data_IF_246887597527
#
_entry.id   IF_246887597527
#
_cell.length_a   1.000
_cell.length_b   1.000
_cell.length_c   1.000
_cell.angle_alpha   90.00
_cell.angle_beta   90.00
_cell.angle_gamma   90.00
#
_symmetry.space_group_name_H-M   'P 1'
#
loop_
_entity.id
_entity.type
_entity.pdbx_description
1 polymer ?
#
# COMPACT_ATOMS: atom_id res chain seq x y z
N UNK A 1 55.64 37.27 -39.67
CA UNK A 1 55.47 36.13 -40.80
C UNK A 1 54.28 35.17 -40.10
N UNK A 2 52.62 35.40 -40.02
CA UNK A 2 51.40 34.67 -40.67
C UNK A 2 52.18 33.12 -40.45
N UNK A 3 50.98 32.60 -39.48
CA UNK A 3 50.09 31.76 -39.68
C UNK A 3 50.50 30.19 -39.98
N UNK A 4 50.41 29.11 -39.37
CA UNK A 4 49.59 27.93 -39.45
C UNK A 4 49.60 26.85 -39.01
N UNK A 5 48.16 26.50 -38.22
CA UNK A 5 47.42 25.07 -38.18
C UNK A 5 48.22 23.88 -37.85
N UNK A 6 47.67 22.82 -36.84
CA UNK A 6 46.32 22.39 -36.65
C UNK A 6 45.98 22.07 -35.27
N UNK A 7 45.09 22.23 -33.91
CA UNK A 7 44.66 21.54 -33.36
C UNK A 7 44.19 20.05 -33.51
N UNK A 8 45.03 18.98 -32.91
CA UNK A 8 44.47 17.74 -33.28
C UNK A 8 43.76 17.21 -31.85
N UNK A 9 42.37 17.55 -31.99
CA UNK A 9 41.45 16.90 -30.52
C UNK A 9 41.33 15.31 -31.14
N UNK A 10 42.30 14.58 -30.14
CA UNK A 10 41.87 13.04 -30.25
C UNK A 10 40.25 12.73 -29.81
N UNK A 11 39.43 12.40 -30.26
CA UNK A 11 38.17 12.26 -29.62
C UNK A 11 38.45 10.55 -29.23
N UNK A 12 38.79 10.42 -27.63
CA UNK A 12 38.53 8.92 -27.58
C UNK A 12 36.67 8.51 -27.43
N UNK A 13 36.24 7.91 -28.43
CA UNK A 13 35.36 7.45 -27.92
C UNK A 13 35.18 6.60 -27.23
N UNK A 14 35.05 6.14 -25.81
CA UNK A 14 34.94 5.15 -24.55
C UNK A 14 33.76 4.37 -25.05
N UNK A 15 33.89 3.62 -25.86
CA UNK A 15 32.30 2.63 -25.71
C UNK A 15 32.69 1.56 -24.62
N UNK A 16 31.14 2.22 -23.93
CA UNK A 16 30.72 1.33 -23.12
C UNK A 16 30.36 0.33 -23.24
N UNK A 17 30.88 -0.87 -22.81
CA UNK A 17 29.87 -2.16 -23.20
C UNK A 17 28.88 -2.31 -22.66
N UNK A 18 27.49 -2.42 -23.15
CA UNK A 18 26.24 -2.43 -22.95
C UNK A 18 26.36 -4.23 -22.51
N UNK A 19 26.48 -4.05 -21.30
CA UNK A 19 26.22 -5.49 -20.84
C UNK A 19 24.96 -5.82 -21.51
N UNK A 20 24.84 -7.04 -21.54
CA UNK A 20 23.41 -7.50 -22.23
C UNK A 20 23.32 -8.66 -20.74
N UNK A 21 22.76 -8.59 -20.16
CA UNK A 21 21.76 -9.31 -19.23
C UNK A 21 20.77 -9.93 -19.73
N UNK A 22 22.06 -11.35 -20.45
CA UNK A 22 21.11 -12.03 -20.92
C UNK A 22 20.02 -12.58 -19.45
N UNK A 23 19.27 -12.57 -20.10
CA UNK A 23 18.02 -13.69 -19.05
C UNK A 23 18.32 -14.74 -18.68
N UNK A 24 19.16 -15.66 -18.19
CA UNK A 24 18.85 -16.97 -17.73
C UNK A 24 17.61 -17.41 -18.33
N UNK A 25 17.27 -18.13 -19.38
CA UNK A 25 16.52 -18.69 -19.28
C UNK A 25 16.54 -20.31 -18.52
N UNK A 26 16.71 -19.93 -16.75
CA UNK A 26 16.17 -20.69 -16.47
C UNK A 26 14.90 -21.44 -16.55
N UNK A 27 14.81 -23.12 -16.53
CA UNK A 27 13.80 -23.57 -16.70
C UNK A 27 12.24 -22.93 -15.89
N UNK A 28 12.00 -21.47 -15.82
CA UNK A 28 10.72 -21.19 -15.53
C UNK A 28 9.70 -22.38 -15.15
N UNK A 29 9.39 -23.03 -14.24
CA UNK A 29 9.14 -24.31 -13.71
C UNK A 29 7.31 -23.15 -14.39
N UNK A 30 6.64 -23.91 -14.66
CA UNK A 30 5.05 -23.25 -15.06
C UNK A 30 3.88 -24.45 -14.74
N UNK A 31 2.85 -23.27 -13.82
CA UNK A 31 1.73 -23.73 -13.46
C UNK A 31 0.56 -23.69 -14.14
N UNK A 32 -0.11 -24.68 -14.38
CA UNK A 32 -1.61 -24.52 -15.27
C UNK A 32 -2.48 -23.83 -14.06
N UNK A 33 -3.10 -22.58 -14.63
CA UNK A 33 -4.19 -22.20 -13.52
C UNK A 33 -5.29 -22.44 -14.45
N UNK A 34 -6.74 -22.41 -13.99
CA UNK A 34 -7.91 -22.70 -14.38
C UNK A 34 -8.79 -21.06 -14.24
N UNK A 35 -8.84 -20.28 -15.31
CA UNK A 35 -9.99 -19.11 -15.43
C UNK A 35 -10.75 -19.54 -15.51
N UNK A 36 -12.53 -18.96 -14.89
CA UNK A 36 -13.36 -19.32 -15.19
C UNK A 36 -14.10 -17.99 -15.08
N UNK A 37 -14.76 -17.81 -16.33
CA UNK A 37 -15.94 -16.66 -17.20
C UNK A 37 -16.61 -16.22 -16.40
N UNK A 38 -16.98 -15.83 -15.77
CA UNK A 38 -18.22 -15.51 -14.57
C UNK A 38 -19.51 -14.74 -15.62
N UNK A 39 -19.34 -14.45 -16.97
CA UNK A 39 -20.39 -14.05 -17.96
C UNK A 39 -21.33 -14.89 -17.88
N UNK A 40 -22.50 -14.49 -17.89
CA UNK A 40 -23.83 -14.80 -18.36
C UNK A 40 -24.43 -16.42 -17.18
N UNK A 41 -25.65 -16.82 -17.73
CA UNK A 41 -26.00 -17.90 -16.63
C UNK A 41 -24.67 -19.34 -16.52
N UNK A 42 -25.03 -19.82 -15.60
CA UNK A 42 -24.63 -21.31 -15.83
C UNK A 42 -25.14 -22.16 -16.67
N UNK A 43 -23.94 -22.89 -16.90
CA UNK A 43 -22.60 -23.94 -16.75
C UNK A 43 -21.58 -22.33 -16.87
N UNK A 44 -20.66 -22.60 -16.14
CA UNK A 44 -19.88 -21.05 -16.62
C UNK A 44 -18.07 -21.91 -17.45
N UNK A 45 -18.00 -20.94 -18.55
CA UNK A 45 -16.51 -21.53 -19.27
C UNK A 45 -15.15 -21.50 -18.38
N UNK A 46 -14.77 -22.36 -18.93
CA UNK A 46 -13.07 -21.92 -18.33
C UNK A 46 -12.11 -22.59 -19.19
N UNK A 47 -10.64 -21.61 -18.74
CA UNK A 47 -9.86 -22.03 -19.72
C UNK A 47 -8.21 -22.16 -19.25
N UNK A 48 -7.87 -23.07 -19.44
CA UNK A 48 -6.50 -23.01 -18.76
C UNK A 48 -5.35 -22.63 -19.24
N UNK A 49 -4.20 -21.61 -18.26
CA UNK A 49 -3.26 -20.53 -19.12
C UNK A 49 -2.57 -21.25 -18.08
N UNK A 50 -1.11 -21.30 -18.44
CA UNK A 50 0.51 -21.95 -18.22
C UNK A 50 0.82 -20.53 -18.24
N UNK A 51 1.30 -20.23 -16.49
CA UNK A 51 1.83 -19.16 -15.75
C UNK A 51 3.08 -19.45 -14.92
N UNK A 52 3.99 -19.09 -15.16
CA UNK A 52 5.38 -18.70 -14.40
C UNK A 52 5.14 -19.35 -12.36
N UNK A 53 5.88 -19.59 -11.72
CA UNK A 53 5.76 -19.77 -10.31
C UNK A 53 5.90 -18.73 -9.64
N UNK A 54 6.57 -17.72 -10.48
CA UNK A 54 7.59 -16.56 -9.96
C UNK A 54 6.06 -15.63 -9.50
N UNK A 55 4.96 -15.37 -10.66
CA UNK A 55 4.12 -14.97 -10.72
C UNK A 55 3.21 -15.09 -9.78
N UNK A 56 2.59 -16.63 -9.37
CA UNK A 56 1.54 -16.73 -8.50
C UNK A 56 1.96 -16.94 -7.22
N UNK A 57 3.29 -17.15 -6.70
CA UNK A 57 3.72 -16.88 -5.62
C UNK A 57 3.37 -15.40 -4.92
N UNK A 58 4.18 -14.63 -5.70
CA UNK A 58 3.58 -13.28 -5.68
C UNK A 58 2.21 -12.69 -5.24
N UNK A 59 1.17 -13.51 -6.63
CA UNK A 59 -0.38 -13.03 -6.04
C UNK A 59 -0.31 -13.87 -4.85
N UNK A 60 -0.31 -14.46 -4.90
CA UNK A 60 -0.31 -15.66 -3.43
C UNK A 60 0.19 -14.68 -1.44
N UNK A 61 1.33 -13.71 -1.92
CA UNK A 61 1.52 -13.29 -0.84
C UNK A 61 0.66 -12.09 -0.73
N UNK A 62 0.13 -11.01 -2.10
CA UNK A 62 -0.72 -10.04 -1.92
C UNK A 62 -2.50 -10.01 -1.52
N UNK A 63 -2.64 -12.07 -1.23
CA UNK A 63 -3.91 -11.89 -1.22
C UNK A 63 -3.85 -12.44 0.75
N UNK A 64 -2.65 -12.64 1.37
CA UNK A 64 -2.54 -13.08 2.63
C UNK A 64 -2.72 -12.35 3.79
N UNK A 65 -2.76 -11.10 3.67
CA UNK A 65 -2.96 -10.12 4.63
C UNK A 65 -4.81 -10.18 5.04
N UNK A 66 -4.85 -11.23 6.37
CA UNK A 66 -6.29 -10.84 6.48
C UNK A 66 -6.54 -9.64 7.22
N UNK A 67 -6.98 -8.59 7.18
CA UNK A 67 -6.92 -7.69 7.70
C UNK A 67 -8.25 -7.84 8.42
N UNK A 68 -7.69 -8.06 9.56
CA UNK A 68 -8.92 -8.48 10.80
C UNK A 68 -9.97 -6.38 10.73
N UNK A 69 -11.24 -7.07 10.97
CA UNK A 69 -11.63 -5.74 11.33
C UNK A 69 -12.74 -5.84 12.47
N UNK A 70 -12.76 -5.03 13.07
CA UNK A 70 -13.20 -4.64 14.65
C UNK A 70 -15.17 -3.47 14.52
N UNK A 71 -15.90 -3.47 15.43
CA UNK A 71 -16.78 -2.74 15.37
C UNK A 71 -16.33 -1.43 16.17
N UNK A 72 -16.50 -0.39 16.06
CA UNK A 72 -15.85 0.88 16.36
C UNK A 72 -17.55 1.35 16.35
N UNK A 73 -17.81 2.43 17.75
CA UNK A 73 -18.47 3.36 17.92
C UNK A 73 -18.67 4.32 18.16
N UNK A 74 -18.50 5.21 17.07
CA UNK A 74 -18.81 6.65 17.17
C UNK A 74 -19.55 7.40 17.43
N UNK A 75 -19.38 8.44 18.13
CA UNK A 75 -20.52 9.21 18.49
C UNK A 75 -20.86 10.38 18.07
N UNK A 76 -21.49 10.96 17.13
CA UNK A 76 -21.51 11.89 16.79
C UNK A 76 -22.29 13.45 17.37
N UNK A 77 -21.41 13.95 18.04
CA UNK A 77 -21.63 15.14 18.93
C UNK A 77 -22.01 16.48 18.45
N UNK A 78 -23.64 15.85 17.79
CA UNK A 78 -24.36 17.47 17.29
C UNK A 78 -25.50 17.68 17.98
N UNK A 79 -25.69 18.84 18.04
CA UNK A 79 -27.34 19.02 18.82
C UNK A 79 -26.89 18.85 20.07
N UNK A 80 -28.46 19.02 20.96
CA UNK A 80 -28.57 19.10 22.43
C UNK A 80 -28.61 17.14 22.54
N UNK A 81 -27.75 16.81 23.76
CA UNK A 81 -27.55 15.26 23.96
C UNK A 81 -28.90 14.86 24.61
N UNK A 82 -29.49 13.75 24.41
CA UNK A 82 -28.35 12.85 24.07
C UNK A 82 -28.07 12.31 22.25
N UNK A 83 -26.72 12.02 22.40
CA UNK A 83 -26.25 12.65 20.97
C UNK A 83 -25.98 10.93 20.34
N UNK A 84 -26.33 10.52 18.70
CA UNK A 84 -26.18 10.63 18.20
C UNK A 84 -25.04 8.83 18.22
N UNK A 85 -25.29 8.06 18.21
CA UNK A 85 -24.18 6.58 17.70
C UNK A 85 -24.42 6.27 16.99
N UNK A 86 -22.78 5.52 16.14
CA UNK A 86 -22.94 5.00 14.12
C UNK A 86 -22.01 3.86 14.75
N UNK A 87 -21.87 2.73 14.72
CA UNK A 87 -21.09 1.53 14.13
C UNK A 87 -20.41 1.32 13.10
N UNK A 88 -19.00 1.50 12.81
CA UNK A 88 -18.32 1.51 11.83
C UNK A 88 -17.21 0.24 11.68
N UNK A 89 -17.07 -0.29 10.76
CA UNK A 89 -16.16 -1.89 10.75
C UNK A 89 -14.92 -1.10 10.14
N UNK A 90 -14.07 -1.56 11.35
CA UNK A 90 -12.34 -0.20 10.99
C UNK A 90 -12.24 -1.56 11.13
N UNK A 91 -10.00 -1.40 10.29
CA UNK A 91 -9.28 -2.28 10.30
C UNK A 91 -8.28 -1.94 11.43
N UNK A 92 -7.97 -3.23 11.84
CA UNK A 92 -7.41 -3.15 13.44
C UNK A 92 -5.97 -2.30 13.30
N UNK A 93 -5.32 -1.88 12.43
CA UNK A 93 -4.33 -0.97 12.06
C UNK A 93 -4.64 0.15 12.33
N UNK A 94 -5.96 0.64 12.07
CA UNK A 94 -6.18 1.97 12.47
C UNK A 94 -6.54 2.55 13.68
N UNK A 95 -7.34 1.41 14.33
CA UNK A 95 -8.06 1.79 15.75
C UNK A 95 -6.79 1.57 16.73
N UNK A 96 -5.53 0.73 16.32
CA UNK A 96 -4.15 1.15 17.02
C UNK A 96 -3.62 2.36 17.22
N UNK A 97 -3.95 3.32 15.76
CA UNK A 97 -3.30 4.61 15.86
C UNK A 97 -4.09 5.82 16.87
N UNK A 98 -5.23 5.47 16.49
CA UNK A 98 -6.05 5.84 17.01
C UNK A 98 -6.16 6.07 18.64
N UNK A 99 -6.02 4.85 18.87
CA UNK A 99 -5.55 4.61 20.68
C UNK A 99 -4.58 5.31 21.13
N UNK A 100 -3.00 5.59 20.48
CA UNK A 100 -1.94 6.73 20.56
C UNK A 100 -2.88 7.83 20.30
N UNK A 101 -3.27 8.22 19.50
CA UNK A 101 -3.39 9.62 19.35
C UNK A 101 -4.62 10.36 20.68
N UNK A 102 -5.42 9.00 21.02
CA UNK A 102 -6.24 9.80 22.32
C UNK A 102 -5.63 9.88 23.52
N UNK A 103 -4.40 8.77 23.92
CA UNK A 103 -3.50 9.00 24.99
C UNK A 103 -2.80 10.32 25.30
N UNK A 104 -2.52 10.97 24.17
CA UNK A 104 -1.64 11.83 23.97
C UNK A 104 -2.56 13.65 24.14
N UNK A 105 -4.20 13.55 24.07
CA UNK A 105 -4.59 14.03 24.11
C UNK A 105 -5.25 14.52 25.20
N UNK A 106 -5.71 13.43 26.34
CA UNK A 106 -6.05 13.51 27.55
C UNK A 106 -4.73 14.38 28.57
N UNK A 107 -3.56 14.76 28.37
CA UNK A 107 -2.90 15.14 29.14
C UNK A 107 -2.82 16.40 29.53
N UNK A 108 -3.82 17.21 28.73
CA UNK A 108 -3.96 18.43 28.62
C UNK A 108 -4.96 18.55 29.77
N UNK A 109 -5.40 18.22 30.75
CA UNK A 109 -6.20 18.94 31.73
C UNK A 109 -5.64 20.20 32.34
N UNK A 110 -6.26 21.20 31.70
CA UNK A 110 -5.54 22.20 32.44
C UNK A 110 -6.21 23.14 33.62
N UNK A 111 -6.17 22.21 34.79
CA UNK A 111 -6.26 23.74 36.05
C UNK A 111 -7.25 23.42 36.45
N UNK A 112 -7.74 22.71 38.04
CA UNK A 112 -8.72 22.81 38.88
C UNK A 112 -8.65 24.61 39.40
N UNK A 113 -9.29 25.39 38.55
CA UNK A 113 -9.25 26.69 39.59
C UNK A 113 -10.79 26.30 40.54
N UNK A 114 -10.85 26.34 41.61
CA UNK A 114 -12.08 25.80 42.48
C UNK A 114 -13.18 27.31 42.66
N UNK A 115 -14.39 27.23 42.29
CA UNK A 115 -14.89 28.55 42.57
C UNK A 115 -14.61 29.50 42.89
N UNK A 116 -14.42 30.31 43.22
CA UNK A 116 -13.99 31.35 44.30
C UNK A 116 -15.42 32.79 44.21
N UNK A 117 -16.04 32.23 44.79
CA UNK A 117 -16.59 33.66 45.70
C UNK A 117 -17.81 33.02 46.05
N UNK A 118 -17.44 32.70 47.86
CA UNK A 118 -18.82 32.13 48.68
C UNK A 118 -19.22 33.77 49.21
N UNK A 119 -20.00 34.48 48.80
CA UNK A 119 -20.57 35.68 49.21
C UNK A 119 -21.85 36.26 48.88
#
# INVERSE_FOLDING_TARGET
MKLRYILGTLLITATLPLAAQAEQVSHREMVDVQLVDFSGKPPFKRRTVSVPVSDVAQLETLGQEAIEYVEVKEVVMRGKPPYRRKITMMPVYDVAQFEVLEAQNTSQKRGTRPPFKRF
#
